data_IF_920548003552
#
_entry.id   IF_920548003552
#
_cell.length_a   1.000
_cell.length_b   1.000
_cell.length_c   1.000
_cell.angle_alpha   90.00
_cell.angle_beta   90.00
_cell.angle_gamma   90.00
#
_symmetry.space_group_name_H-M   'P 1'
#
loop_
_entity.id
_entity.type
_entity.pdbx_description
1 polymer ?
#
# COMPACT_ATOMS: atom_id res chain seq x y z
N UNK A 1 -14.27 31.43 30.91
CA UNK A 1 -13.63 31.89 29.46
C UNK A 1 -12.20 31.27 29.80
N UNK A 2 -11.57 30.97 28.63
CA UNK A 2 -10.52 30.18 28.20
C UNK A 2 -10.82 29.02 27.26
N UNK A 3 -11.34 29.01 26.43
CA UNK A 3 -10.66 29.56 24.98
C UNK A 3 -10.02 28.00 23.70
N UNK A 4 -11.17 27.05 22.99
CA UNK A 4 -11.19 26.85 21.97
C UNK A 4 -10.59 27.20 21.66
N UNK A 5 -8.90 26.83 20.67
CA UNK A 5 -8.45 27.07 19.45
C UNK A 5 -9.05 25.82 18.62
N UNK A 6 -9.69 25.27 17.66
CA UNK A 6 -9.69 24.33 16.84
C UNK A 6 -8.94 24.77 15.71
N UNK A 7 -9.01 24.28 14.70
CA UNK A 7 -7.95 24.55 13.33
C UNK A 7 -6.34 24.28 13.36
N UNK A 8 -6.30 22.68 12.58
CA UNK A 8 -6.54 22.43 11.37
C UNK A 8 -5.86 21.01 10.87
N UNK A 9 -5.93 20.03 10.30
CA UNK A 9 -6.50 19.40 8.93
C UNK A 9 -6.91 18.07 8.81
N UNK A 10 -7.56 17.70 8.65
CA UNK A 10 -8.12 15.88 8.39
C UNK A 10 -8.40 14.98 9.00
N UNK A 11 -8.91 15.54 10.34
CA UNK A 11 -9.76 14.10 10.91
C UNK A 11 -11.18 13.92 10.37
N UNK A 12 -11.12 12.80 9.62
CA UNK A 12 -12.64 11.79 9.57
C UNK A 12 -12.74 10.57 9.46
N UNK A 13 -11.45 9.50 9.64
CA UNK A 13 -11.92 8.09 9.38
C UNK A 13 -10.41 7.79 10.30
N UNK A 14 -9.30 8.37 10.22
CA UNK A 14 -8.26 7.76 11.11
C UNK A 14 -7.19 6.79 10.59
N UNK A 15 -7.39 7.01 9.14
CA UNK A 15 -6.70 6.87 7.75
C UNK A 15 -5.63 7.14 7.84
N UNK A 16 -4.17 6.42 7.45
CA UNK A 16 -2.98 6.79 7.05
C UNK A 16 -2.95 7.55 5.92
N UNK A 17 -3.16 6.36 5.06
CA UNK A 17 -2.94 6.76 3.65
C UNK A 17 -4.10 6.23 2.44
N UNK A 18 -4.59 6.11 1.26
CA UNK A 18 -5.08 5.31 0.58
C UNK A 18 -4.15 4.88 -0.80
N UNK A 19 -4.44 4.02 -0.92
CA UNK A 19 -4.08 3.33 -2.35
C UNK A 19 -4.94 3.50 -3.36
N UNK A 20 -4.95 4.23 -4.83
CA UNK A 20 -5.64 4.29 -5.57
C UNK A 20 -5.21 3.57 -6.91
N UNK A 21 -6.25 2.40 -6.99
CA UNK A 21 -6.22 1.39 -7.98
C UNK A 21 -6.44 1.74 -9.54
N UNK A 22 -4.95 1.76 -10.23
CA UNK A 22 -5.19 1.82 -11.62
C UNK A 22 -5.36 0.69 -12.57
N UNK A 23 -6.79 -0.02 -13.09
CA UNK A 23 -5.98 -0.90 -13.82
C UNK A 23 -6.14 -0.51 -15.15
N UNK A 24 -5.31 -1.57 -15.96
CA UNK A 24 -5.03 -0.84 -17.38
C UNK A 24 -5.94 -1.22 -18.38
N UNK A 25 -7.42 -1.40 -17.85
CA UNK A 25 -8.15 -1.34 -18.59
C UNK A 25 -9.66 -0.87 -18.09
N UNK A 26 -9.78 -0.05 -17.32
CA UNK A 26 -11.20 0.37 -16.33
C UNK A 26 -10.58 1.61 -15.90
N UNK A 27 -11.79 2.72 -16.09
CA UNK A 27 -11.52 4.08 -16.00
C UNK A 27 -12.34 3.74 -14.02
N UNK A 28 -12.51 3.18 -13.86
CA UNK A 28 -12.88 3.09 -11.81
C UNK A 28 -11.61 2.99 -11.24
N UNK A 29 -11.25 4.38 -10.84
CA UNK A 29 -10.54 4.33 -9.47
C UNK A 29 -11.06 3.70 -8.37
N UNK A 30 -11.03 2.70 -8.02
CA UNK A 30 -11.14 2.20 -6.42
C UNK A 30 -9.96 2.94 -5.27
N UNK A 31 -10.35 3.48 -4.66
CA UNK A 31 -9.72 3.60 -3.54
C UNK A 31 -9.79 2.53 -2.16
N UNK A 32 -8.53 2.25 -1.56
CA UNK A 32 -8.21 1.24 -0.54
C UNK A 32 -7.70 2.66 0.55
N UNK A 33 -8.46 2.40 1.84
CA UNK A 33 -8.27 3.13 3.09
C UNK A 33 -7.02 2.09 3.77
N UNK A 34 -5.56 2.80 3.89
CA UNK A 34 -4.90 2.48 4.71
C UNK A 34 -5.05 2.69 6.28
N UNK A 35 -4.67 1.99 7.36
CA UNK A 35 -5.05 2.70 9.16
C UNK A 35 -3.57 2.17 9.54
N UNK A 36 -3.33 2.71 10.66
CA UNK A 36 -2.63 2.42 11.52
C UNK A 36 -2.34 0.74 11.84
N UNK A 37 -1.20 0.51 11.74
CA UNK A 37 -0.87 -0.85 12.50
C UNK A 37 -1.50 -1.98 11.56
N UNK A 38 -2.37 -1.53 9.83
CA UNK A 38 -2.96 -2.55 9.31
C UNK A 38 -1.64 -3.00 8.45
N UNK A 39 -2.06 -4.42 7.64
CA UNK A 39 -1.50 -5.73 7.04
C UNK A 39 -2.55 -5.71 5.92
N UNK A 40 -1.89 -5.55 4.77
CA UNK A 40 -2.70 -5.42 3.92
C UNK A 40 -2.03 -6.36 2.86
N UNK A 41 -2.77 -7.91 2.40
CA UNK A 41 -1.49 -8.72 1.75
C UNK A 41 -2.78 -9.11 0.43
N UNK A 42 -1.48 -9.17 -0.82
CA UNK A 42 -2.19 -9.15 -1.80
C UNK A 42 -1.31 -10.16 -2.75
N UNK A 43 -2.22 -11.51 -3.28
CA UNK A 43 -1.69 -12.20 -3.86
C UNK A 43 -3.25 -13.18 -4.55
N UNK A 44 -2.84 -14.24 -5.56
CA UNK A 44 -4.19 -14.69 -6.12
C UNK A 44 -4.38 -15.68 -4.72
N UNK A 45 -3.85 -16.29 -4.08
CA UNK A 45 -4.49 -16.78 -2.63
C UNK A 45 -5.62 -16.03 -1.58
N UNK A 46 -5.17 -14.48 -1.69
CA UNK A 46 -6.23 -14.29 -0.35
C UNK A 46 -7.36 -13.82 -0.97
N UNK A 47 -8.46 -13.96 -0.69
CA UNK A 47 -9.92 -13.52 -0.86
C UNK A 47 -10.32 -11.76 -0.68
N UNK A 48 -9.24 -11.55 0.09
CA UNK A 48 -9.67 -9.71 -0.29
C UNK A 48 -9.59 -8.83 -1.23
N UNK A 49 -9.07 -9.48 -2.64
CA UNK A 49 -9.31 -9.16 -3.37
C UNK A 49 -8.33 -9.76 -4.24
N UNK A 50 -9.54 -10.74 -5.04
CA UNK A 50 -8.41 -11.77 -5.76
C UNK A 50 -8.21 -11.32 -6.85
N UNK A 51 -6.78 -10.58 -7.97
CA UNK A 51 -6.72 -10.43 -8.96
C UNK A 51 -6.04 -11.96 -9.91
N UNK A 52 -7.18 -12.46 -10.98
CA UNK A 52 -7.22 -13.14 -11.19
C UNK A 52 -6.34 -13.11 -12.56
N UNK A 53 -5.18 -12.44 -12.40
CA UNK A 53 -4.27 -12.34 -13.70
C UNK A 53 -2.91 -13.27 -13.51
N UNK A 54 -2.52 -14.01 -14.34
CA UNK A 54 -1.58 -15.29 -14.21
C UNK A 54 0.03 -14.71 -13.67
N UNK A 55 -0.17 -12.97 -13.53
CA UNK A 55 1.00 -12.58 -12.93
C UNK A 55 1.19 -12.98 -11.73
N UNK A 56 0.24 -13.03 -10.87
CA UNK A 56 0.34 -12.91 -9.53
C UNK A 56 0.83 -14.23 -8.62
N UNK A 57 2.06 -14.17 -7.34
CA UNK A 57 1.95 -15.62 -6.64
C UNK A 57 0.80 -15.84 -5.86
N UNK A 58 0.68 -16.95 -4.97
CA UNK A 58 0.03 -17.11 -4.31
C UNK A 58 -0.17 -15.93 -2.51
N UNK A 59 0.58 -15.44 -2.76
CA UNK A 59 1.49 -14.42 -1.35
C UNK A 59 2.52 -13.88 -2.43
N UNK A 60 2.05 -12.72 -2.88
CA UNK A 60 2.62 -11.97 -3.74
C UNK A 60 3.27 -10.78 -2.69
N UNK A 61 2.74 -9.73 -2.60
CA UNK A 61 3.09 -8.71 -1.91
C UNK A 61 2.26 -8.36 -0.73
N UNK A 62 2.90 -7.76 0.33
CA UNK A 62 1.59 -6.59 1.42
C UNK A 62 2.47 -5.58 1.66
N UNK A 63 1.48 -4.64 2.37
CA UNK A 63 1.62 -3.14 2.39
C UNK A 63 1.55 -3.41 4.40
N UNK A 64 2.04 -2.99 4.65
CA UNK A 64 1.91 -2.64 6.51
C UNK A 64 2.08 -1.12 6.86
N UNK A 65 1.38 -0.60 8.00
CA UNK A 65 1.84 0.68 8.75
C UNK A 65 2.68 0.28 9.83
N UNK A 66 3.64 1.11 9.91
CA UNK A 66 4.61 1.11 11.53
C UNK A 66 4.32 2.37 12.14
N UNK A 67 3.53 2.35 13.22
CA UNK A 67 3.49 3.66 14.09
C UNK A 67 4.47 3.87 14.99
N UNK A 68 5.35 4.57 15.18
CA UNK A 68 6.49 4.48 16.48
C UNK A 68 6.02 5.05 17.80
N UNK A 69 5.78 6.57 17.63
CA UNK A 69 5.12 6.63 18.88
C UNK A 69 4.09 7.78 18.37
N UNK A 70 3.58 8.41 19.32
CA UNK A 70 2.36 9.34 19.51
C UNK A 70 3.36 11.23 18.80
N UNK A 71 4.38 10.60 18.75
CA UNK A 71 4.98 11.88 17.66
C UNK A 71 5.60 12.09 16.32
N UNK A 72 5.44 10.79 16.07
CA UNK A 72 6.30 10.37 14.31
C UNK A 72 4.86 10.28 13.81
N UNK A 73 4.79 10.61 12.41
CA UNK A 73 3.21 10.38 11.46
C UNK A 73 3.74 8.57 11.47
N UNK A 74 2.49 7.66 11.55
CA UNK A 74 2.66 6.15 10.83
C UNK A 74 3.12 6.37 9.29
N UNK A 75 4.43 5.58 9.39
CA UNK A 75 4.61 5.17 7.70
C UNK A 75 4.02 3.63 7.44
N UNK A 76 4.04 3.84 6.29
CA UNK A 76 3.51 2.79 5.13
C UNK A 76 4.87 2.56 4.30
N UNK A 77 4.44 0.90 4.54
CA UNK A 77 5.61 0.19 3.83
C UNK A 77 5.06 -1.21 2.56
N UNK A 78 5.68 -1.00 1.79
CA UNK A 78 5.80 -2.18 0.61
C UNK A 78 6.51 -3.48 0.87
N UNK A 79 6.55 -4.61 0.65
CA UNK A 79 7.41 -5.63 0.34
C UNK A 79 6.86 -7.06 -0.10
N UNK A 80 7.82 -7.03 -1.10
CA UNK A 80 7.60 -8.45 -2.11
C UNK A 80 7.95 -10.01 -1.01
N UNK A 81 6.98 -10.78 -1.79
CA UNK A 81 6.44 -12.05 -0.25
C UNK A 81 7.22 -12.99 -1.41
N UNK A 82 8.46 -13.05 -2.09
CA UNK A 82 8.66 -14.04 -3.01
C UNK A 82 8.15 -14.51 -4.56
N UNK A 83 7.89 -13.11 -4.67
CA UNK A 83 6.95 -13.49 -6.22
C UNK A 83 7.35 -13.73 -7.17
N UNK A 84 6.95 -14.20 -7.98
CA UNK A 84 7.81 -15.22 -9.37
C UNK A 84 7.80 -13.61 -9.84
N UNK A 85 7.24 -12.88 -9.99
CA UNK A 85 7.68 -11.37 -10.97
C UNK A 85 7.87 -10.00 -10.52
N UNK A 86 8.59 -10.31 -9.02
CA UNK A 86 8.41 -9.15 -8.14
C UNK A 86 7.54 -7.82 -8.32
N UNK A 87 7.85 -6.61 -7.71
CA UNK A 87 6.81 -5.55 -7.39
C UNK A 87 8.35 -4.45 -7.59
N UNK A 88 7.34 -3.71 -8.29
CA UNK A 88 7.91 -1.77 -8.39
C UNK A 88 7.75 -1.31 -7.91
N UNK A 89 8.99 -0.35 -7.04
CA UNK A 89 8.01 0.92 -6.78
C UNK A 89 8.92 2.12 -7.60
N UNK A 90 8.00 3.13 -8.10
CA UNK A 90 8.81 3.97 -9.26
C UNK A 90 9.40 3.53 -9.98
N UNK A 91 9.49 2.71 -10.74
CA UNK A 91 9.86 2.00 -11.94
C UNK A 91 11.07 0.96 -11.09
N UNK A 92 11.09 1.30 -10.05
CA UNK A 92 13.02 0.63 -9.42
C UNK A 92 11.90 -1.11 -8.89
N UNK A 93 12.97 -1.99 -9.49
CA UNK A 93 12.25 -3.53 -9.03
C UNK A 93 12.91 -3.86 -7.82
N UNK A 94 12.02 -4.09 -6.48
CA UNK A 94 12.63 -4.48 -5.03
C UNK A 94 12.24 -5.63 -5.27
N UNK A 95 11.69 -6.69 -5.75
CA UNK A 95 11.13 -8.30 -5.53
C UNK A 95 12.49 -8.83 -5.29
N UNK A 96 12.42 -10.33 -4.76
CA UNK A 96 13.12 -11.13 -4.52
C UNK A 96 12.69 -12.67 -4.76
N UNK A 97 12.75 -13.50 -5.64
CA UNK A 97 11.79 -14.79 -5.65
C UNK A 97 12.58 -15.44 -4.47
N UNK A 98 13.75 -15.19 -3.79
CA UNK A 98 13.88 -16.77 -3.11
C UNK A 98 13.79 -16.41 -1.37
N UNK A 99 13.65 -15.02 -1.03
CA UNK A 99 13.13 -14.38 0.08
C UNK A 99 12.37 -13.03 0.08
N UNK A 100 11.53 -13.27 1.22
CA UNK A 100 10.92 -11.75 1.29
C UNK A 100 11.74 -10.47 1.69
N UNK A 101 11.80 -9.80 1.00
CA UNK A 101 12.42 -8.66 0.41
C UNK A 101 12.23 -7.37 2.37
N UNK A 102 12.64 -6.82 2.43
CA UNK A 102 13.00 -5.63 3.10
C UNK A 102 11.55 -4.87 2.45
N UNK A 103 11.06 -3.85 4.01
CA UNK A 103 10.23 -3.07 3.76
C UNK A 103 10.11 -1.99 3.06
N UNK A 104 10.03 -1.80 1.50
CA UNK A 104 10.15 -0.41 0.99
C UNK A 104 9.45 0.37 1.61
N UNK A 105 10.01 1.54 2.20
CA UNK A 105 9.43 2.64 2.99
C UNK A 105 8.70 3.89 1.38
N UNK A 106 7.26 4.09 1.80
CA UNK A 106 6.48 4.82 0.86
C UNK A 106 6.56 6.14 1.55
N UNK A 107 6.63 7.24 0.15
CA UNK A 107 6.19 8.51 0.24
C UNK A 107 4.72 8.48 -0.58
N UNK A 108 4.31 9.60 0.00
CA UNK A 108 3.15 10.19 -0.88
C UNK A 108 3.76 10.43 -2.13
N UNK A 109 2.36 9.67 -3.31
CA UNK A 109 3.02 9.92 -4.48
C UNK A 109 3.76 8.65 -5.38
N UNK A 110 3.90 8.07 -4.61
CA UNK A 110 4.74 6.63 -4.86
C UNK A 110 3.76 5.86 -5.20
N UNK A 111 4.75 5.36 -6.65
CA UNK A 111 3.57 4.10 -7.77
C UNK A 111 4.22 2.90 -7.42
N UNK A 112 3.48 1.94 -6.92
CA UNK A 112 3.50 0.19 -6.87
C UNK A 112 3.11 0.41 -8.26
N UNK A 113 3.72 -0.86 -9.07
CA UNK A 113 3.71 -1.55 -10.35
C UNK A 113 3.79 -2.73 -9.91
N UNK A 114 3.23 -3.29 -10.41
CA UNK A 114 3.17 -5.24 -10.25
C UNK A 114 2.08 -5.88 -12.08
N UNK A 115 2.25 -7.07 -11.84
CA UNK A 115 1.86 -7.28 -13.28
C UNK A 115 0.06 -6.94 -13.20
N UNK A 116 -0.34 -6.06 -14.37
CA UNK A 116 -2.17 -6.30 -14.15
C UNK A 116 -1.89 -4.87 -13.74
N UNK A 117 -1.71 -4.44 -12.82
CA UNK A 117 -2.00 -3.82 -11.61
C UNK A 117 -0.98 -2.64 -11.29
N UNK A 118 -1.64 -0.90 -11.15
CA UNK A 118 -0.80 0.18 -10.47
C UNK A 118 -1.31 0.16 -9.29
N UNK A 119 -0.95 1.06 -8.34
CA UNK A 119 -1.80 1.31 -7.51
C UNK A 119 -0.38 2.84 -6.94
N UNK A 120 -0.99 3.83 -6.49
CA UNK A 120 -0.60 5.06 -5.89
C UNK A 120 -1.06 5.19 -4.95
N UNK A 121 0.27 5.44 -4.19
CA UNK A 121 -0.26 5.97 -2.58
C UNK A 121 -0.35 7.43 -2.06
N UNK A 122 -1.63 7.65 -1.84
CA UNK A 122 -1.96 8.91 -1.27
C UNK A 122 -2.03 8.80 0.41
N UNK A 123 -1.42 10.42 1.13
CA UNK A 123 -1.29 10.37 2.73
C UNK A 123 -1.68 11.55 2.95
#
# INVERSE_FOLDING_TARGET
MAQAIESMSCERDGRVAELELGRRCQEDTETIPIYPESLLKYGRGDRIRQQHDQGYSRDHFEFYVITFDEYHPPLCYVRDRRSRNGIRVNGQHIGDPERITPGHCLLDGDVITVPGLRLALRS
#
